data_IF_127519400947
#
_entry.id   IF_127519400947
#
_cell.length_a   1.000
_cell.length_b   1.000
_cell.length_c   1.000
_cell.angle_alpha   90.00
_cell.angle_beta   90.00
_cell.angle_gamma   90.00
#
_symmetry.space_group_name_H-M   'P 1'
#
loop_
_entity.id
_entity.type
_entity.pdbx_description
1 polymer ?
#
# COMPACT_ATOMS: atom_id res chain seq x y z
N UNK A 1 10.14 -2.75 5.29
CA UNK A 1 9.66 -1.85 3.84
C UNK A 1 9.26 -0.85 3.40
N UNK A 2 8.58 -0.35 2.41
CA UNK A 2 8.10 0.64 2.05
C UNK A 2 6.96 1.08 1.89
N UNK A 3 5.91 -0.16 2.14
CA UNK A 3 5.02 -0.03 2.64
C UNK A 3 4.68 0.07 3.87
N UNK A 4 5.54 -0.72 5.00
CA UNK A 4 5.52 -0.36 6.18
C UNK A 4 5.91 1.35 6.68
N UNK A 5 6.55 2.00 5.99
CA UNK A 5 6.99 3.11 6.41
C UNK A 5 5.54 4.26 6.24
N UNK A 6 5.16 3.90 4.39
CA UNK A 6 4.34 4.34 4.38
C UNK A 6 3.13 4.97 5.33
N UNK A 7 3.04 3.59 5.68
CA UNK A 7 1.94 3.28 6.98
C UNK A 7 2.00 3.75 7.97
N UNK A 8 3.28 3.83 8.70
CA UNK A 8 3.57 4.39 10.24
C UNK A 8 3.66 6.17 9.66
N UNK A 9 4.17 6.43 8.80
CA UNK A 9 4.00 7.83 8.97
C UNK A 9 2.46 8.08 8.33
N UNK A 10 1.80 8.05 7.61
CA UNK A 10 0.31 8.25 7.52
C UNK A 10 -0.49 8.03 8.70
N UNK A 11 -0.42 7.46 9.16
CA UNK A 11 -1.20 6.54 10.78
C UNK A 11 -0.56 7.39 11.75
N UNK A 12 0.69 7.60 11.71
CA UNK A 12 0.99 7.92 13.05
C UNK A 12 1.50 6.81 13.95
N UNK A 13 1.70 5.76 13.22
CA UNK A 13 2.40 4.64 14.79
C UNK A 13 3.38 4.03 14.29
N UNK A 14 3.86 3.65 15.46
CA UNK A 14 5.44 3.13 15.01
C UNK A 14 5.23 1.23 14.42
N UNK A 15 6.57 1.39 13.81
CA UNK A 15 6.90 0.14 12.71
C UNK A 15 6.34 -1.23 13.45
N UNK A 16 6.59 -1.35 15.02
CA UNK A 16 6.32 -2.41 16.04
C UNK A 16 4.66 -2.86 16.09
N UNK A 17 4.28 -1.21 15.45
CA UNK A 17 2.60 -1.91 15.77
C UNK A 17 2.65 -2.45 15.01
N UNK A 18 2.84 -2.40 13.28
CA UNK A 18 2.55 -2.89 12.22
C UNK A 18 2.87 -4.10 11.82
N UNK A 19 1.64 -4.86 11.86
CA UNK A 19 1.91 -6.56 11.69
C UNK A 19 1.37 -6.76 10.26
N UNK A 20 1.48 -7.81 9.96
CA UNK A 20 0.69 -8.05 8.87
C UNK A 20 -0.92 -8.46 8.55
N UNK A 21 -1.03 -8.76 9.95
CA UNK A 21 -2.49 -9.09 10.23
C UNK A 21 -3.06 -8.14 10.75
N UNK A 22 -2.68 -7.02 10.68
CA UNK A 22 -3.11 -5.73 11.53
C UNK A 22 -4.27 -5.34 10.43
N UNK A 23 -5.10 -5.08 11.19
CA UNK A 23 -6.42 -4.34 10.33
C UNK A 23 -6.11 -3.12 10.44
N UNK A 24 -6.77 -1.71 9.33
CA UNK A 24 -6.02 -0.69 9.57
C UNK A 24 -7.46 0.48 10.23
N UNK A 25 -8.23 -0.65 10.09
CA UNK A 25 -9.26 0.07 11.00
C UNK A 25 -9.47 -0.08 12.65
N UNK A 26 -9.55 -1.70 12.79
CA UNK A 26 -10.02 -2.36 14.14
C UNK A 26 -8.57 -1.77 15.04
N UNK A 27 -7.29 -2.48 13.97
CA UNK A 27 -6.16 -2.14 14.92
C UNK A 27 -5.51 -1.76 14.69
N UNK A 28 -5.10 -0.42 13.72
CA UNK A 28 -4.27 1.06 13.65
C UNK A 28 -5.27 1.91 14.56
N UNK A 29 -6.62 1.67 13.99
CA UNK A 29 -7.51 3.11 14.33
C UNK A 29 -7.43 4.03 13.46
N UNK A 30 -7.35 3.08 12.07
CA UNK A 30 -7.84 4.28 10.64
C UNK A 30 -8.61 4.45 10.57
N UNK A 31 -9.40 5.57 10.42
CA UNK A 31 -10.50 5.52 9.34
C UNK A 31 -10.58 5.91 7.82
N UNK A 32 -12.01 6.06 7.93
CA UNK A 32 -12.48 5.94 5.95
C UNK A 32 -11.23 7.19 5.04
N UNK A 33 -11.22 8.43 5.93
CA UNK A 33 -10.32 9.67 5.53
C UNK A 33 -8.93 8.79 5.29
N UNK A 34 -8.46 8.22 6.82
CA UNK A 34 -6.89 7.90 6.53
C UNK A 34 -6.88 6.67 5.64
N UNK A 35 -7.59 5.95 5.50
CA UNK A 35 -7.27 5.02 4.31
C UNK A 35 -7.38 5.91 2.92
N UNK A 36 -7.99 6.38 2.54
CA UNK A 36 -8.21 7.29 1.37
C UNK A 36 -6.73 7.70 1.25
N UNK A 37 -5.80 8.57 2.08
CA UNK A 37 -4.68 9.15 2.50
C UNK A 37 -3.75 8.45 2.00
N UNK A 38 -3.83 6.75 2.24
CA UNK A 38 -2.85 5.57 3.11
C UNK A 38 -2.82 5.81 0.90
N UNK A 39 -4.10 5.25 0.67
CA UNK A 39 -3.92 5.01 -0.49
C UNK A 39 -3.19 5.73 -1.89
N UNK A 40 -3.57 7.29 -1.67
CA UNK A 40 -2.97 7.96 -1.75
C UNK A 40 -1.35 8.02 -1.98
N UNK A 41 -1.26 7.70 -1.06
CA UNK A 41 0.57 8.06 -0.70
C UNK A 41 1.14 6.57 -1.16
N UNK A 42 0.77 5.56 -1.46
CA UNK A 42 0.61 4.66 -2.21
C UNK A 42 1.09 4.98 -3.57
N UNK A 43 0.46 5.36 -4.08
CA UNK A 43 0.03 5.63 -5.63
C UNK A 43 1.37 6.92 -5.72
N UNK A 44 1.25 8.16 -5.15
CA UNK A 44 2.46 8.38 -5.13
C UNK A 44 4.28 7.72 -5.09
N UNK A 45 3.82 7.07 -4.10
CA UNK A 45 5.12 6.36 -3.97
C UNK A 45 5.54 5.53 -5.20
N UNK A 46 4.67 4.28 -5.56
CA UNK A 46 4.88 3.53 -6.21
C UNK A 46 4.55 4.25 -7.61
N UNK A 47 4.53 5.43 -8.09
CA UNK A 47 4.06 5.96 -9.20
C UNK A 47 2.30 5.10 -9.93
N UNK A 48 1.43 4.51 -9.30
CA UNK A 48 0.59 3.93 -9.73
C UNK A 48 -0.77 4.44 -9.39
N UNK A 49 -1.61 4.01 -9.97
CA UNK A 49 -3.26 4.54 -9.85
C UNK A 49 -4.18 3.20 -9.08
N UNK A 50 -4.33 3.41 -8.20
CA UNK A 50 -5.24 2.01 -7.09
C UNK A 50 -6.51 2.45 -7.45
N UNK A 51 -7.35 1.41 -8.23
CA UNK A 51 -9.00 1.57 -8.45
C UNK A 51 -9.85 1.86 -6.68
N UNK A 52 -10.55 2.56 -6.84
CA UNK A 52 -11.43 2.31 -5.15
C UNK A 52 -11.65 1.21 -4.93
N UNK A 53 -11.90 0.44 -6.60
CA UNK A 53 -12.85 -1.15 -5.69
C UNK A 53 -11.53 -2.03 -5.54
N UNK A 54 -10.31 -1.99 -5.93
CA UNK A 54 -9.02 -2.65 -5.36
C UNK A 54 -8.75 -1.90 -3.88
N UNK A 55 -8.43 -0.84 -3.80
CA UNK A 55 -8.26 -0.04 -1.98
C UNK A 55 -9.57 -0.21 -0.83
N UNK A 56 -10.82 -0.81 -2.09
CA UNK A 56 -11.64 -1.21 -0.82
C UNK A 56 -11.29 -2.67 -0.18
N UNK A 57 -10.55 -3.17 -1.18
CA UNK A 57 -9.97 -4.74 -0.42
C UNK A 57 -9.04 -4.78 0.15
N UNK A 58 -8.04 -3.50 0.67
CA UNK A 58 -7.35 -3.70 1.55
C UNK A 58 -7.68 -3.17 2.49
N UNK A 59 -7.66 -4.28 3.52
CA UNK A 59 -8.17 -3.82 5.19
C UNK A 59 -7.05 -4.31 5.78
N UNK A 60 -5.83 -5.16 5.75
CA UNK A 60 -5.14 -5.27 6.44
C UNK A 60 -3.79 -4.90 5.80
N UNK A 61 -2.56 -4.66 6.63
CA UNK A 61 -1.46 -4.64 6.24
C UNK A 61 -1.25 -5.67 5.40
N UNK A 62 -1.30 -6.52 5.49
CA UNK A 62 -0.94 -7.74 4.83
C UNK A 62 -1.72 -7.69 3.32
N UNK A 63 -2.83 -7.15 3.46
CA UNK A 63 -3.29 -7.08 2.10
C UNK A 63 -2.29 -6.08 1.32
N UNK A 64 -2.62 -5.00 2.29
CA UNK A 64 -1.72 -3.82 1.44
C UNK A 64 -0.45 -4.40 1.01
N UNK A 65 0.42 -4.46 1.40
CA UNK A 65 1.85 -5.40 0.98
C UNK A 65 1.94 -6.05 -0.31
N UNK A 66 0.74 -7.20 0.21
CA UNK A 66 0.48 -8.27 -1.24
C UNK A 66 0.52 -7.88 -2.32
N UNK A 67 -0.89 -6.87 -2.17
CA UNK A 67 -1.48 -6.00 -3.15
C UNK A 67 0.01 -5.21 -3.95
N UNK A 68 0.74 -4.27 -3.22
CA UNK A 68 1.90 -3.90 -3.81
C UNK A 68 2.80 -4.55 -4.43
N UNK A 69 2.91 -6.11 -3.72
CA UNK A 69 3.99 -7.09 -4.20
C UNK A 69 3.68 -7.45 -5.44
N UNK A 70 2.47 -8.09 -5.94
CA UNK A 70 2.21 -8.39 -6.97
C UNK A 70 2.37 -7.29 -7.73
N UNK A 71 2.07 -6.17 -7.50
CA UNK A 71 2.12 -4.86 -8.85
C UNK A 71 3.67 -4.52 -9.23
N UNK A 72 4.14 -4.40 -7.95
CA UNK A 72 6.02 -4.50 -7.84
C UNK A 72 6.59 -5.82 -9.14
N UNK A 73 5.86 -6.96 -8.80
CA UNK A 73 6.12 -8.13 -9.28
C UNK A 73 6.04 -8.03 -10.84
N UNK A 74 4.89 -7.30 -11.16
CA UNK A 74 4.18 -6.92 -12.67
C UNK A 74 4.90 -6.36 -13.26
N UNK A 75 5.46 -5.11 -12.56
CA UNK A 75 6.21 -3.93 -13.32
C UNK A 75 7.18 -4.54 -14.13
N UNK A 76 8.07 -5.32 -12.85
CA UNK A 76 9.66 -6.01 -13.21
C UNK A 76 9.44 -6.73 -14.33
N UNK A 77 8.66 -8.17 -14.64
CA UNK A 77 8.26 -8.55 -15.40
C UNK A 77 8.24 -7.87 -16.76
N UNK A 78 7.50 -6.96 -16.79
CA UNK A 78 7.13 -6.35 -17.85
C UNK A 78 8.14 -5.31 -18.27
N UNK A 79 8.56 -4.37 -17.19
CA UNK A 79 9.50 -3.26 -17.22
C UNK A 79 10.44 -3.66 -17.62
N UNK A 80 11.24 -4.73 -16.45
CA UNK A 80 12.74 -5.19 -17.01
C UNK A 80 13.11 -4.79 -18.02
N UNK A 81 12.86 -5.71 -19.59
CA UNK A 81 12.70 -4.86 -20.47
C UNK A 81 12.50 -3.89 -21.05
N UNK A 82 11.40 -3.17 -20.78
CA UNK A 82 11.09 -2.10 -21.26
C UNK A 82 11.41 -0.77 -21.56
N UNK A 83 11.37 -0.99 -21.90
CA UNK A 83 11.83 0.22 -21.93
C UNK A 83 10.87 1.17 -22.22
N UNK A 84 10.81 0.80 -21.81
CA UNK A 84 10.05 1.43 -22.10
C UNK A 84 9.59 2.64 -22.30
N UNK A 85 9.51 3.01 -21.96
CA UNK A 85 9.43 3.68 -22.66
C UNK A 85 8.88 3.98 -22.76
N UNK A 86 9.09 3.89 -23.03
CA UNK A 86 8.89 3.74 -22.67
C UNK A 86 9.31 4.12 -23.26
#
# INVERSE_FOLDING_TARGET
TKVKSIICEQLGVAEDEVKMESKFIDDLGADSLDIVELVMAFEEAFETEIPDEEAEQIKTVGDAIQYVQTFVDKRKAEGGKLPTPG
#
